data_IF_644120020532
#
_entry.id   IF_644120020532
#
_cell.length_a   1.000
_cell.length_b   1.000
_cell.length_c   1.000
_cell.angle_alpha   90.00
_cell.angle_beta   90.00
_cell.angle_gamma   90.00
#
_symmetry.space_group_name_H-M   'P 1'
#
loop_
_entity.id
_entity.type
_entity.pdbx_description
1 polymer ?
#
# COMPACT_ATOMS: atom_id res chain seq x y z
N UNK A 1 -10.21 -6.00 -4.13
CA UNK A 1 -10.66 -4.22 -3.75
C UNK A 1 -9.69 -3.27 -3.63
N UNK A 2 -9.05 -3.42 -2.54
CA UNK A 2 -7.73 -3.12 -2.48
C UNK A 2 -6.92 -2.51 -3.36
N UNK A 3 -6.22 -3.77 -3.92
CA UNK A 3 -5.67 -3.71 -4.83
C UNK A 3 -5.95 -2.96 -6.06
N UNK A 4 -7.13 -3.15 -6.40
CA UNK A 4 -8.32 -2.45 -7.29
C UNK A 4 -7.95 -1.06 -7.35
N UNK A 5 -8.06 -0.38 -6.13
CA UNK A 5 -7.63 0.58 -5.43
C UNK A 5 -6.41 1.10 -6.04
N UNK A 6 -5.37 0.57 -5.64
CA UNK A 6 -3.56 1.21 -5.98
C UNK A 6 -3.59 1.57 -7.73
N UNK A 7 -4.75 0.70 -8.34
CA UNK A 7 -4.60 0.61 -9.99
C UNK A 7 -5.24 2.07 -9.95
N UNK A 8 -6.50 2.06 -9.71
CA UNK A 8 -7.40 3.29 -10.20
C UNK A 8 -7.31 4.83 -9.90
N UNK A 9 -5.94 4.48 -8.13
CA UNK A 9 -5.53 5.74 -8.16
C UNK A 9 -4.20 6.14 -8.92
N UNK A 10 -3.33 5.07 -9.55
CA UNK A 10 -2.36 5.44 -10.21
C UNK A 10 -1.09 4.94 -9.46
N UNK A 11 -1.06 4.65 -7.92
CA UNK A 11 -0.07 4.82 -6.86
C UNK A 11 1.05 3.73 -7.37
N UNK A 12 1.23 3.28 -8.57
CA UNK A 12 2.61 2.70 -8.65
C UNK A 12 3.41 3.59 -9.46
N UNK A 13 2.54 4.48 -10.72
CA UNK A 13 3.02 5.26 -11.45
C UNK A 13 3.07 6.92 -10.38
N UNK A 14 2.85 7.59 -9.52
CA UNK A 14 3.19 8.40 -8.31
C UNK A 14 4.30 7.74 -8.09
N UNK A 15 4.16 6.85 -7.50
CA UNK A 15 5.18 6.06 -6.86
C UNK A 15 6.84 6.63 -7.52
N UNK A 16 6.79 5.99 -8.84
CA UNK A 16 7.69 6.06 -9.96
C UNK A 16 7.98 6.66 -10.28
N UNK A 17 7.27 8.14 -10.70
CA UNK A 17 7.38 9.49 -10.81
C UNK A 17 8.07 10.20 -9.74
N UNK A 18 7.53 9.92 -8.51
CA UNK A 18 7.87 10.38 -7.20
C UNK A 18 9.80 10.06 -6.70
N UNK A 19 10.03 8.98 -7.57
CA UNK A 19 11.74 8.31 -6.82
C UNK A 19 12.11 9.00 -8.34
N UNK A 20 11.60 9.24 -9.39
CA UNK A 20 12.47 9.78 -10.72
C UNK A 20 12.73 11.36 -9.98
N UNK A 21 11.63 12.22 -9.68
CA UNK A 21 11.82 13.36 -9.26
C UNK A 21 13.43 13.37 -7.99
N UNK A 22 13.07 12.62 -7.04
CA UNK A 22 14.12 12.47 -6.04
C UNK A 22 15.60 12.31 -6.58
N UNK A 23 15.43 11.17 -7.88
CA UNK A 23 17.23 11.06 -8.48
C UNK A 23 17.37 11.97 -9.17
N UNK A 24 16.63 12.84 -9.97
CA UNK A 24 16.84 14.17 -10.27
C UNK A 24 17.58 14.88 -9.56
N UNK A 25 16.99 15.41 -8.33
CA UNK A 25 17.25 16.65 -7.64
C UNK A 25 18.97 15.62 -6.72
N UNK A 26 18.86 14.59 -6.83
CA UNK A 26 20.19 13.88 -6.25
C UNK A 26 20.87 14.43 -6.92
N UNK A 27 20.84 14.14 -8.72
CA UNK A 27 21.94 14.63 -9.43
C UNK A 27 22.31 15.67 -9.59
N UNK A 28 21.42 16.91 -9.64
CA UNK A 28 21.63 18.13 -9.36
C UNK A 28 22.51 18.54 -7.92
N UNK A 29 21.80 18.21 -7.13
CA UNK A 29 22.52 18.41 -5.58
C UNK A 29 24.51 17.99 -5.82
N UNK A 30 24.11 16.72 -6.38
CA UNK A 30 25.66 15.73 -6.29
C UNK A 30 26.34 16.83 -7.26
N UNK A 31 26.24 17.36 -8.37
CA UNK A 31 26.98 18.12 -9.51
C UNK A 31 26.99 20.01 -8.77
N UNK A 32 26.03 20.49 -7.92
CA UNK A 32 26.51 21.69 -6.97
C UNK A 32 27.20 21.54 -5.95
N UNK A 33 27.47 20.13 -5.02
CA UNK A 33 28.51 19.84 -3.71
C UNK A 33 29.85 19.67 -4.60
N UNK A 34 30.16 18.81 -6.08
CA UNK A 34 31.14 18.75 -6.44
C UNK A 34 31.56 20.19 -7.37
N UNK A 35 30.92 21.40 -7.51
CA UNK A 35 31.27 22.58 -8.19
C UNK A 35 31.22 23.42 -6.85
N UNK A 36 31.02 23.50 -5.84
CA UNK A 36 31.44 23.68 -4.38
C UNK A 36 32.29 23.14 -3.41
N UNK A 37 32.93 22.03 -3.34
CA UNK A 37 33.70 21.81 -2.81
C UNK A 37 32.78 21.41 -1.19
N UNK A 38 31.82 21.59 -1.17
CA UNK A 38 30.28 21.19 0.06
C UNK A 38 31.28 19.61 0.52
N UNK A 39 32.19 19.22 1.40
CA UNK A 39 31.95 18.22 2.08
C UNK A 39 30.99 17.24 2.61
N UNK A 40 29.56 18.07 3.39
CA UNK A 40 28.40 18.03 3.91
C UNK A 40 27.47 17.49 3.13
N UNK A 41 27.36 18.15 1.63
CA UNK A 41 26.54 17.79 0.61
C UNK A 41 27.15 16.80 -0.01
N UNK A 42 28.52 16.51 -0.20
CA UNK A 42 28.76 15.37 -0.73
C UNK A 42 28.39 14.40 -0.22
N UNK A 43 28.44 14.52 1.43
CA UNK A 43 28.18 13.10 2.21
C UNK A 43 26.67 12.64 2.70
N UNK A 44 25.96 13.99 2.48
CA UNK A 44 24.68 13.96 2.25
C UNK A 44 23.95 12.71 1.32
N UNK A 45 24.37 13.48 -0.17
CA UNK A 45 24.35 12.60 -1.45
C UNK A 45 24.56 11.40 -1.06
N UNK A 46 25.66 10.91 -0.65
CA UNK A 46 26.47 9.75 -0.58
C UNK A 46 25.76 8.78 0.36
N UNK A 47 25.33 9.45 1.73
CA UNK A 47 24.15 8.73 2.00
C UNK A 47 22.88 8.19 1.79
N UNK A 48 22.61 9.15 0.41
CA UNK A 48 21.32 9.19 -0.33
C UNK A 48 21.44 7.79 -1.18
N UNK A 49 22.51 7.49 -1.64
CA UNK A 49 22.96 7.08 -2.88
C UNK A 49 22.58 5.26 -2.36
N UNK A 50 23.09 4.95 -1.62
CA UNK A 50 22.82 4.13 -1.11
C UNK A 50 21.66 3.22 -0.81
N UNK A 51 20.49 3.82 -0.45
CA UNK A 51 18.99 3.96 -0.48
C UNK A 51 18.23 3.63 -1.50
N UNK A 52 18.27 3.50 -2.95
CA UNK A 52 17.77 3.76 -4.24
C UNK A 52 18.67 2.47 -5.44
N UNK A 53 18.20 1.39 -4.64
CA UNK A 53 18.59 0.68 -5.83
C UNK A 53 17.55 0.48 -7.16
N UNK A 54 17.07 -0.59 -7.94
CA UNK A 54 16.37 -1.28 -8.86
C UNK A 54 14.96 -0.61 -8.33
N UNK A 55 14.02 0.49 -9.46
CA UNK A 55 12.83 1.00 -9.17
C UNK A 55 12.22 0.59 -8.81
N UNK A 56 11.84 -0.87 -9.32
CA UNK A 56 11.18 -1.61 -9.69
C UNK A 56 11.46 -2.73 -8.03
N UNK A 57 12.77 -2.72 -7.49
CA UNK A 57 13.12 -3.54 -6.03
C UNK A 57 12.69 -2.36 -4.84
N UNK A 58 12.75 -1.41 -5.44
CA UNK A 58 12.00 0.14 -4.17
C UNK A 58 10.85 -0.11 -3.46
N UNK A 59 10.24 -0.49 -5.35
CA UNK A 59 8.29 -0.06 -4.73
C UNK A 59 8.09 -1.53 -4.15
N UNK A 60 8.50 -2.64 -3.78
CA UNK A 60 8.47 -4.14 -3.94
C UNK A 60 8.83 -4.20 -2.40
N UNK A 61 10.25 -3.46 -2.23
CA UNK A 61 11.02 -3.41 -0.81
C UNK A 61 10.74 -2.40 -0.15
N UNK A 62 10.15 -1.04 -0.19
CA UNK A 62 9.71 0.10 1.01
C UNK A 62 7.74 0.05 0.75
N UNK A 63 7.56 -0.81 -0.25
CA UNK A 63 6.14 -0.33 -0.04
C UNK A 63 5.29 0.32 -0.95
N UNK A 64 3.95 0.64 -0.60
CA UNK A 64 3.07 2.49 -0.82
C UNK A 64 3.43 2.73 0.23
N UNK A 65 3.44 4.26 0.04
CA UNK A 65 2.93 5.20 1.55
C UNK A 65 1.98 4.88 1.74
N UNK A 66 2.31 5.18 3.17
CA UNK A 66 0.61 5.41 4.18
C UNK A 66 -0.48 6.14 3.77
N UNK A 67 -0.49 6.79 3.03
CA UNK A 67 -1.19 7.86 2.27
C UNK A 67 -1.64 6.78 1.39
N UNK A 68 -1.37 6.71 0.40
CA UNK A 68 -1.54 5.68 -0.95
C UNK A 68 -2.10 4.41 -0.09
N UNK A 69 -2.07 3.37 1.00
CA UNK A 69 -2.54 2.56 1.69
C UNK A 69 -4.13 3.29 1.77
N UNK A 70 -4.01 4.80 2.97
CA UNK A 70 -4.87 5.15 3.34
C UNK A 70 -6.52 5.07 2.22
N UNK A 71 -5.54 5.52 1.33
CA UNK A 71 -6.63 6.39 -0.45
C UNK A 71 -7.12 5.22 -0.88
N UNK A 72 -6.15 4.01 -1.35
CA UNK A 72 -6.82 2.95 -1.50
C UNK A 72 -7.83 1.54 -0.54
N UNK A 73 -7.91 1.77 0.77
CA UNK A 73 -8.42 1.56 1.57
C UNK A 73 -9.94 2.07 1.39
N UNK A 74 -9.85 3.61 1.51
CA UNK A 74 -11.20 4.06 0.97
C UNK A 74 -11.90 3.77 0.08
N UNK A 75 -11.01 3.97 -1.21
CA UNK A 75 -11.69 2.93 -2.39
C UNK A 75 -12.14 1.84 -2.63
N UNK A 76 -11.42 0.74 -1.66
CA UNK A 76 -11.64 -0.61 -1.37
C UNK A 76 -13.40 -0.29 -1.01
N UNK A 77 -13.52 0.39 -0.12
CA UNK A 77 -14.40 0.54 1.13
C UNK A 77 -15.85 0.84 -0.33
N UNK A 78 -15.56 1.60 -1.13
CA UNK A 78 -16.60 2.71 -2.09
C UNK A 78 -16.98 1.53 -3.07
N UNK A 79 -15.80 0.43 -3.38
CA UNK A 79 -15.98 -0.05 -4.88
C UNK A 79 -16.77 -1.43 -4.34
N UNK A 80 -16.40 -2.35 -3.21
CA UNK A 80 -16.99 -3.06 -2.10
C UNK A 80 -18.71 -2.99 -2.07
N UNK A 81 -18.59 -1.71 -1.33
CA UNK A 81 -20.11 -1.04 -1.39
C UNK A 81 -20.80 -0.71 -2.90
N UNK A 82 -20.35 -0.64 -3.81
CA UNK A 82 -21.09 -0.42 -5.12
C UNK A 82 -21.14 -2.11 -5.56
N UNK A 83 -20.04 -2.58 -5.41
CA UNK A 83 -20.45 -4.21 -6.02
C UNK A 83 -21.40 -4.96 -5.08
N UNK A 84 -21.90 -4.58 -4.25
CA UNK A 84 -22.55 -5.60 -3.31
C UNK A 84 -21.70 -6.21 -2.09
N UNK A 85 -20.72 -6.12 -2.20
CA UNK A 85 -19.69 -6.80 -1.08
C UNK A 85 -19.84 -5.78 0.21
N UNK A 86 -20.12 -6.85 1.55
CA UNK A 86 -19.82 -6.55 2.85
C UNK A 86 -18.93 -5.74 2.76
N UNK A 87 -18.52 -4.07 3.03
CA UNK A 87 -17.04 -4.02 3.24
C UNK A 87 -16.77 -3.98 4.43
N UNK A 88 -17.47 -4.13 5.12
CA UNK A 88 -16.84 -4.99 6.54
C UNK A 88 -15.82 -6.36 6.21
N UNK A 89 -15.74 -6.92 5.55
CA UNK A 89 -14.75 -7.79 5.28
C UNK A 89 -13.17 -7.48 4.55
N UNK A 90 -13.32 -5.97 4.38
CA UNK A 90 -11.83 -5.07 4.58
C UNK A 90 -11.05 -5.02 5.79
N UNK A 91 -12.30 -4.74 6.74
CA UNK A 91 -11.79 -4.61 8.43
C UNK A 91 -11.34 -5.86 9.10
N UNK A 92 -12.02 -6.50 8.55
CA UNK A 92 -11.69 -7.98 9.19
C UNK A 92 -10.88 -8.97 8.61
N UNK A 93 -10.30 -8.53 7.19
CA UNK A 93 -9.10 -9.03 6.61
C UNK A 93 -8.06 -8.40 7.75
N UNK A 94 -8.31 -6.74 7.23
CA UNK A 94 -7.17 -6.09 8.09
C UNK A 94 -6.58 -6.89 9.78
N UNK A 95 -7.67 -6.94 10.62
CA UNK A 95 -8.12 -7.42 11.79
C UNK A 95 -7.23 -8.56 11.51
N UNK A 96 -7.27 -9.74 11.15
CA UNK A 96 -6.58 -10.98 10.66
C UNK A 96 -5.26 -10.90 10.31
N UNK A 97 -4.67 -10.47 9.93
CA UNK A 97 -3.39 -9.84 9.26
C UNK A 97 -2.91 -9.26 10.27
N UNK A 98 -3.11 -8.36 11.24
CA UNK A 98 -3.01 -8.04 12.50
C UNK A 98 -2.35 -8.44 13.42
N UNK A 99 -3.65 -9.69 13.54
CA UNK A 99 -3.31 -10.58 14.61
C UNK A 99 -2.43 -12.05 14.00
N UNK A 100 -1.92 -11.75 12.32
CA UNK A 100 -0.90 -13.39 11.90
C UNK A 100 0.52 -13.48 12.55
N UNK A 101 0.91 -14.39 12.61
CA UNK A 101 2.98 -14.12 13.12
C UNK A 101 3.16 -13.41 11.81
N UNK A 102 2.78 -13.20 10.62
CA UNK A 102 3.39 -12.85 9.77
C UNK A 102 3.69 -11.02 9.80
N UNK A 103 2.41 -10.48 10.79
CA UNK A 103 2.47 -8.96 10.58
C UNK A 103 4.34 -8.49 11.74
N UNK A 104 4.99 -9.53 12.47
CA UNK A 104 6.16 -9.17 13.09
C UNK A 104 7.48 -9.42 12.22
N UNK A 105 7.04 -10.74 11.11
CA UNK A 105 8.09 -10.79 9.91
C UNK A 105 8.80 -9.78 9.05
N UNK A 106 7.47 -9.15 8.61
CA UNK A 106 8.23 -7.69 7.83
C UNK A 106 8.16 -8.73 6.13
N UNK A 107 7.82 -10.15 6.17
CA UNK A 107 7.43 -10.98 4.74
C UNK A 107 6.07 -10.90 4.27
N UNK A 108 6.21 -11.07 2.81
CA UNK A 108 4.86 -11.34 2.33
C UNK A 108 4.23 -10.13 1.76
N UNK A 109 3.01 -10.08 2.77
CA UNK A 109 2.04 -8.82 2.03
C UNK A 109 2.57 -7.54 3.05
N UNK A 110 3.44 -8.25 3.88
CA UNK A 110 3.66 -6.73 4.72
C UNK A 110 5.15 -5.92 3.96
N UNK A 111 5.95 -6.39 3.30
CA UNK A 111 7.06 -5.76 2.47
C UNK A 111 6.20 -4.30 1.70
N UNK A 112 5.32 -4.95 0.98
CA UNK A 112 4.38 -4.00 0.43
C UNK A 112 3.17 -2.94 0.76
N UNK A 113 2.80 -3.36 1.74
CA UNK A 113 1.85 -2.84 2.76
C UNK A 113 2.00 -2.96 4.18
N UNK A 114 2.24 -1.84 4.71
CA UNK A 114 2.98 -1.62 6.21
C UNK A 114 1.76 -1.81 7.16
N UNK A 115 2.22 -2.04 8.47
CA UNK A 115 1.03 -2.86 9.34
C UNK A 115 0.10 -2.06 9.75
N UNK A 116 -1.39 -2.31 9.73
CA UNK A 116 -2.55 -2.04 9.62
C UNK A 116 -3.32 -1.39 10.84
N UNK A 117 -2.36 -1.00 11.72
CA UNK A 117 -3.28 -0.57 13.53
C UNK A 117 -4.15 0.82 12.93
N UNK A 118 -3.31 1.62 12.23
CA UNK A 118 -3.78 2.89 11.58
C UNK A 118 -4.84 3.17 10.60
N UNK A 119 -4.74 2.30 9.63
CA UNK A 119 -5.86 1.75 8.54
C UNK A 119 -6.80 0.81 9.25
N UNK A 120 -7.34 -0.08 10.04
CA UNK A 120 -8.21 -0.72 10.72
C UNK A 120 -8.95 0.14 11.45
N UNK A 121 -8.73 1.44 11.92
CA UNK A 121 -9.20 2.57 12.71
C UNK A 121 -10.07 3.41 11.19
N UNK A 122 -9.60 3.68 10.74
CA UNK A 122 -10.03 4.60 9.64
C UNK A 122 -10.88 3.80 8.75
N UNK A 123 -10.32 2.49 7.98
CA UNK A 123 -11.79 1.80 7.36
C UNK A 123 -13.05 1.29 8.56
N UNK A 124 -12.68 1.09 9.72
CA UNK A 124 -13.95 1.02 10.46
C UNK A 124 -14.87 2.46 10.76
N UNK A 125 -14.46 3.48 10.71
CA UNK A 125 -14.89 4.70 10.61
C UNK A 125 -15.51 4.84 9.70
N UNK A 126 -15.15 4.85 8.36
CA UNK A 126 -15.47 5.06 7.28
C UNK A 126 -16.50 4.37 6.71
N UNK A 127 -16.80 2.96 6.82
CA UNK A 127 -18.07 1.93 7.06
C UNK A 127 -18.94 2.39 8.27
N UNK A 128 -18.31 2.71 9.42
CA UNK A 128 -19.64 3.06 10.20
C UNK A 128 -20.70 4.43 9.95
N UNK A 129 -20.21 5.01 8.76
CA UNK A 129 -20.38 6.63 8.28
C UNK A 129 -21.21 6.02 6.80
N UNK A 130 -21.43 4.90 6.64
CA UNK A 130 -22.16 3.96 4.99
C UNK A 130 -23.58 4.42 5.65
N UNK A 131 -24.58 4.84 4.38
CA UNK A 131 -25.79 4.67 5.05
C UNK A 131 -26.76 3.46 5.02
N UNK A 132 -25.87 2.59 4.49
CA UNK A 132 -26.29 0.93 4.09
C UNK A 132 -24.81 0.38 4.12
N UNK A 133 -24.66 -0.59 4.89
CA UNK A 133 -23.66 -1.46 4.58
C UNK A 133 -24.85 -3.41 3.53
N UNK A 134 -24.07 -3.34 2.54
CA UNK A 134 -24.55 -4.43 1.64
C UNK A 134 -24.47 -5.70 2.66
N UNK A 135 -25.49 -6.48 2.50
CA UNK A 135 -25.66 -7.62 3.35
C UNK A 135 -24.97 -8.98 2.30
N UNK A 136 -23.78 -9.85 3.28
CA UNK A 136 -23.06 -10.75 2.89
C UNK A 136 -24.18 -11.76 1.88
N UNK A 137 -23.86 -11.91 0.58
CA UNK A 137 -24.68 -12.57 -0.63
C UNK A 137 -24.17 -14.11 -0.26
N UNK A 138 -25.26 -15.20 0.43
CA UNK A 138 -24.85 -16.31 0.81
C UNK A 138 -24.12 -17.13 -0.65
N UNK A 139 -25.06 -16.73 -2.00
CA UNK A 139 -24.57 -17.82 -2.88
C UNK A 139 -22.82 -17.43 -3.25
N UNK A 140 -22.25 -16.09 -2.95
CA UNK A 140 -20.88 -15.89 -2.90
C UNK A 140 -19.92 -16.56 -2.20
N UNK A 141 -20.31 -16.96 -1.22
CA UNK A 141 -19.34 -17.85 -0.53
C UNK A 141 -19.11 -19.30 -0.35
N UNK A 142 -20.85 -19.86 -0.92
CA UNK A 142 -20.97 -20.70 -1.16
C UNK A 142 -20.15 -21.72 -2.83
N UNK A 143 -20.20 -20.72 -3.64
CA UNK A 143 -19.24 -20.34 -4.82
C UNK A 143 -17.36 -20.33 -4.18
N UNK A 144 -17.29 -19.63 -3.56
CA UNK A 144 -16.23 -19.27 -2.89
C UNK A 144 -15.45 -21.16 -2.08
N UNK A 145 -16.52 -21.58 -1.46
CA UNK A 145 -16.08 -23.02 -0.88
C UNK A 145 -15.84 -24.15 -1.99
N UNK A 146 -16.74 -23.81 -3.03
CA UNK A 146 -16.89 -25.02 -3.95
C UNK A 146 -15.34 -24.65 -4.93
N UNK A 147 -14.98 -23.49 -5.33
CA UNK A 147 -13.69 -23.25 -5.35
C UNK A 147 -12.84 -23.92 -5.12
N UNK A 148 -12.40 -23.63 -3.55
CA UNK A 148 -11.45 -23.90 -2.32
C UNK A 148 -11.56 -25.63 -2.18
N UNK A 149 -13.06 -26.25 -2.54
CA UNK A 149 -12.67 -27.85 -2.22
C UNK A 149 -11.96 -28.36 -3.54
N UNK A 150 -11.56 -27.58 -4.78
CA UNK A 150 -10.96 -28.15 -5.96
C UNK A 150 -9.72 -28.13 -6.61
N UNK A 151 -9.16 -27.26 -5.09
CA UNK A 151 -8.01 -26.84 -4.91
C UNK A 151 -6.83 -27.87 -4.30
N UNK A 152 -8.30 -28.93 -3.16
CA UNK A 152 -7.81 -29.78 -2.45
C UNK A 152 -7.45 -31.31 -3.17
#
# INVERSE_FOLDING_TARGET
AHEVGHVAAKHGLRSIKKSRLIEAFRLLASEAAQRSGSAELAKLVSTYKSILGDITATLIERGYDRKFETEADELAVKFMTRAGYSPTALSDFLAALASSAQASSGKGWFKTHPAPEKRLAKVSAKIKALPQVPAVAKVRTQRFHQYCSRLK
#
